data_IF_628436905845
#
_entry.id   IF_628436905845
#
_cell.length_a   1.000
_cell.length_b   1.000
_cell.length_c   1.000
_cell.angle_alpha   90.00
_cell.angle_beta   90.00
_cell.angle_gamma   90.00
#
_symmetry.space_group_name_H-M   'P 1'
#
loop_
_entity.id
_entity.type
_entity.pdbx_description
1 polymer ?
#
# COMPACT_ATOMS: atom_id res chain seq x y z
N UNK A 1 2.12 -16.48 6.54
CA UNK A 1 1.82 -15.18 5.85
C UNK A 1 1.39 -16.22 4.58
N UNK A 2 0.39 -15.46 4.35
CA UNK A 2 -0.26 -16.13 2.74
C UNK A 2 0.68 -16.41 1.28
N UNK A 3 1.54 -15.49 1.34
CA UNK A 3 2.45 -15.95 0.09
C UNK A 3 3.92 -15.35 0.66
N UNK A 4 4.74 -15.64 -0.15
CA UNK A 4 6.29 -14.80 0.12
C UNK A 4 6.49 -13.28 0.24
N UNK A 5 5.96 -13.09 -1.02
CA UNK A 5 6.00 -11.70 -1.13
C UNK A 5 4.86 -10.14 -0.38
N UNK A 6 3.98 -11.22 0.22
CA UNK A 6 3.37 -11.00 0.93
C UNK A 6 3.14 -9.17 1.89
N UNK A 7 2.80 -8.27 1.00
CA UNK A 7 3.45 -6.59 1.70
C UNK A 7 2.43 -6.01 1.82
N UNK A 8 1.12 -6.29 2.73
CA UNK A 8 -0.08 -5.60 2.48
C UNK A 8 -0.37 -6.04 4.55
N UNK A 9 -1.49 -5.44 4.90
CA UNK A 9 -1.51 -5.08 6.61
C UNK A 9 -1.03 -3.78 6.88
N UNK A 10 0.31 -4.27 7.39
CA UNK A 10 0.65 -3.34 8.11
C UNK A 10 2.49 -3.09 7.97
N UNK A 11 2.25 -2.03 7.26
CA UNK A 11 4.10 -1.44 6.93
C UNK A 11 4.62 -0.56 7.23
N UNK A 12 5.67 -0.32 7.93
CA UNK A 12 6.28 0.55 8.86
C UNK A 12 8.07 0.72 7.70
N UNK A 13 8.08 2.25 7.23
CA UNK A 13 9.15 3.16 6.22
C UNK A 13 9.39 3.71 6.97
N UNK A 14 10.44 4.31 6.83
CA UNK A 14 11.26 5.88 7.27
C UNK A 14 10.88 6.53 6.20
N UNK A 15 10.64 7.82 5.70
CA UNK A 15 10.53 9.07 4.92
C UNK A 15 11.61 8.35 4.05
N UNK A 16 12.87 8.33 3.68
CA UNK A 16 14.24 8.20 3.06
C UNK A 16 13.36 6.94 2.10
N UNK A 17 13.17 5.55 2.80
CA UNK A 17 12.83 4.66 1.98
C UNK A 17 11.61 4.54 1.62
N UNK A 18 10.27 5.14 1.59
CA UNK A 18 9.16 6.10 1.10
C UNK A 18 9.24 6.24 0.11
N UNK A 19 10.29 7.52 0.01
CA UNK A 19 10.67 8.34 -1.10
C UNK A 19 11.47 7.45 -2.16
N UNK A 20 12.70 6.75 -1.70
CA UNK A 20 13.58 6.64 -2.70
C UNK A 20 12.44 4.76 -3.57
N UNK A 21 11.10 4.80 -2.94
CA UNK A 21 9.98 3.64 -3.62
C UNK A 21 9.49 4.45 -4.34
N UNK A 22 9.43 5.67 -4.63
CA UNK A 22 8.74 6.78 -5.48
C UNK A 22 6.98 6.45 -4.50
N UNK A 23 6.82 6.28 -3.27
CA UNK A 23 5.35 6.25 -3.12
C UNK A 23 4.86 5.08 -3.46
N UNK A 24 3.26 4.97 -3.40
CA UNK A 24 2.01 4.40 -3.51
C UNK A 24 1.50 4.84 -4.75
N UNK A 25 1.49 4.02 -5.86
CA UNK A 25 1.01 4.25 -7.28
C UNK A 25 -0.42 4.43 -7.38
N UNK A 26 -1.12 5.64 -7.82
CA UNK A 26 -2.03 5.89 -7.63
C UNK A 26 -2.97 5.71 -8.80
N UNK A 27 -3.09 4.43 -9.23
CA UNK A 27 -3.63 4.24 -10.29
C UNK A 27 -4.45 3.16 -10.10
N UNK A 28 -4.65 2.46 -8.69
CA UNK A 28 -5.24 1.38 -8.14
C UNK A 28 -6.47 2.17 -7.91
N UNK A 29 -7.80 1.65 -8.24
CA UNK A 29 -8.85 1.84 -8.00
C UNK A 29 -9.78 0.41 -7.61
N UNK A 30 -10.00 0.40 -6.12
CA UNK A 30 -10.95 -1.03 -6.18
C UNK A 30 -10.01 -1.88 -5.26
N UNK A 31 -10.23 -3.38 -5.25
CA UNK A 31 -9.44 -4.29 -4.79
C UNK A 31 -8.19 -4.86 -5.53
N UNK A 32 -7.24 -4.53 -5.19
CA UNK A 32 -6.18 -6.06 -5.47
C UNK A 32 -4.88 -5.55 -6.10
N UNK A 33 -4.20 -5.89 -5.36
CA UNK A 33 -2.71 -6.18 -6.08
C UNK A 33 -2.17 -4.81 -5.71
N UNK A 34 -2.20 -3.23 -5.14
CA UNK A 34 -1.49 -2.23 -4.72
C UNK A 34 -0.36 -2.79 -3.99
N UNK A 35 -0.32 -3.78 -3.15
CA UNK A 35 0.35 -3.66 -1.69
C UNK A 35 1.70 -4.48 -2.58
N UNK A 36 1.55 -5.69 -3.79
CA UNK A 36 2.34 -5.97 -4.53
C UNK A 36 2.94 -5.39 -5.34
N UNK A 37 2.54 -3.95 -5.62
CA UNK A 37 3.26 -2.90 -7.31
C UNK A 37 4.14 -2.20 -5.97
N UNK A 38 4.23 -1.73 -4.63
CA UNK A 38 4.90 -1.22 -3.20
C UNK A 38 5.74 -2.29 -2.97
N UNK A 39 5.49 -3.36 -3.04
CA UNK A 39 6.34 -4.55 -3.37
C UNK A 39 7.55 -4.63 -3.89
N UNK A 40 7.51 -4.47 -5.12
CA UNK A 40 8.12 -4.39 -6.29
C UNK A 40 9.20 -3.24 -6.52
N UNK A 41 8.07 -2.07 -5.93
CA UNK A 41 8.71 -0.58 -5.84
C UNK A 41 10.17 -0.64 -4.84
N UNK A 42 9.95 -1.43 -3.73
CA UNK A 42 10.56 -1.61 -2.35
C UNK A 42 11.84 -2.09 -2.81
N UNK A 43 11.90 -3.48 -3.51
CA UNK A 43 12.13 -4.36 -3.60
C UNK A 43 13.47 -3.22 -4.58
N UNK A 44 13.15 -3.08 -5.80
CA UNK A 44 13.99 -1.97 -6.96
C UNK A 44 14.78 -0.91 -6.69
N UNK A 45 14.15 -0.35 -5.43
CA UNK A 45 14.34 1.24 -4.42
C UNK A 45 16.04 0.30 -3.73
N UNK A 46 16.43 -1.51 -3.87
CA UNK A 46 17.23 -1.79 -2.63
C UNK A 46 17.33 -2.00 -1.55
N UNK A 47 15.75 -1.69 -0.98
CA UNK A 47 15.22 -1.35 0.55
C UNK A 47 15.12 -3.08 1.13
N UNK A 48 15.39 -3.10 2.04
CA UNK A 48 15.75 -4.66 2.44
C UNK A 48 14.50 -4.59 3.49
N UNK A 49 13.46 -5.81 2.97
CA UNK A 49 12.28 -5.83 3.65
C UNK A 49 13.16 -7.09 4.88
N UNK A 50 12.36 -6.73 6.18
CA UNK A 50 12.61 -7.45 7.86
C UNK A 50 10.75 -7.34 8.16
N UNK A 51 11.16 -8.58 8.50
CA UNK A 51 9.79 -9.28 9.12
C UNK A 51 9.75 -9.64 10.25
N UNK A 52 9.51 -9.45 11.31
CA UNK A 52 9.60 -10.03 12.89
C UNK A 52 8.82 -11.00 13.06
N UNK A 53 9.35 -12.07 13.73
CA UNK A 53 9.24 -13.57 14.07
C UNK A 53 7.36 -13.59 14.56
N UNK A 54 6.68 -14.51 13.71
CA UNK A 54 5.08 -14.51 13.89
C UNK A 54 4.76 -15.09 15.21
N UNK A 55 6.16 -15.19 16.18
CA UNK A 55 5.89 -15.61 17.69
C UNK A 55 5.35 -14.44 18.33
N UNK A 56 5.67 -12.97 18.13
CA UNK A 56 5.60 -11.34 18.23
C UNK A 56 4.71 -10.59 17.98
N UNK A 57 4.78 -10.99 16.02
CA UNK A 57 4.17 -10.18 15.19
C UNK A 57 2.77 -10.68 14.46
N UNK A 58 1.67 -11.28 15.69
CA UNK A 58 0.31 -11.55 15.52
C UNK A 58 -0.51 -10.51 15.23
N UNK A 59 -1.45 -10.59 14.11
CA UNK A 59 -2.34 -9.56 14.09
C UNK A 59 -3.99 -9.89 13.91
N UNK A 60 -4.94 -9.05 14.74
CA UNK A 60 -5.69 -9.86 14.62
C UNK A 60 -6.79 -8.99 13.80
N UNK A 61 -7.41 -9.26 12.92
CA UNK A 61 -8.69 -8.10 12.09
C UNK A 61 -9.57 -8.05 12.80
N UNK A 62 -10.24 -7.08 12.90
CA UNK A 62 -11.62 -7.10 13.40
C UNK A 62 -12.91 -7.40 12.45
N UNK A 63 -13.40 -7.45 13.15
CA UNK A 63 -15.14 -8.58 12.13
C UNK A 63 -15.65 -7.64 10.91
N UNK A 64 -15.39 -8.04 10.10
CA UNK A 64 -16.29 -6.43 9.09
C UNK A 64 -17.16 -7.70 8.34
N UNK A 65 -18.12 -7.84 7.17
CA UNK A 65 -18.76 -8.12 6.04
C UNK A 65 -17.84 -8.65 4.57
N UNK A 66 -17.87 -10.18 5.01
CA UNK A 66 -17.17 -10.53 3.58
C UNK A 66 -17.52 -10.23 2.36
N UNK A 67 -17.02 -9.29 1.89
CA UNK A 67 -16.74 -8.67 0.73
C UNK A 67 -16.64 -9.71 -0.34
N UNK A 68 -18.44 -10.35 -1.40
CA UNK A 68 -18.62 -11.25 -1.86
C UNK A 68 -18.15 -10.66 -3.37
N UNK A 69 -17.88 -9.54 -3.92
CA UNK A 69 -17.56 -8.80 -4.97
C UNK A 69 -16.35 -9.41 -5.41
N UNK A 70 -16.52 -10.58 -6.83
CA UNK A 70 -15.51 -10.77 -7.41
C UNK A 70 -14.29 -9.46 -7.75
N UNK A 71 -12.93 -10.16 -7.01
CA UNK A 71 -11.89 -9.13 -7.59
C UNK A 71 -11.77 -8.22 -8.59
N UNK A 72 -11.83 -6.58 -8.66
CA UNK A 72 -11.48 -5.85 -10.26
C UNK A 72 -10.57 -6.42 -10.83
N UNK A 73 -10.34 -7.59 -11.29
CA UNK A 73 -9.76 -7.81 -12.09
C UNK A 73 -8.61 -7.09 -13.43
N UNK A 74 -9.61 -5.75 -13.41
CA UNK A 74 -8.96 -4.84 -13.89
C UNK A 74 -7.14 -4.30 -13.27
N UNK A 75 -7.08 -4.31 -12.23
CA UNK A 75 -5.79 -4.06 -11.47
C UNK A 75 -4.86 -4.91 -11.51
N UNK A 76 -5.12 -6.44 -11.95
CA UNK A 76 -4.08 -7.52 -11.62
C UNK A 76 -3.47 -7.37 -12.98
N UNK A 77 -4.20 -6.85 -13.81
CA UNK A 77 -3.18 -6.47 -15.49
C UNK A 77 -2.53 -5.73 -15.38
N UNK A 78 -2.73 -4.45 -14.33
CA UNK A 78 -1.49 -3.26 -14.60
C UNK A 78 0.25 -3.81 -14.47
N UNK A 79 -0.19 -4.69 -13.45
CA UNK A 79 1.07 -5.57 -12.54
C UNK A 79 2.07 -5.95 -13.68
N UNK A 80 1.53 -6.59 -14.58
CA UNK A 80 2.72 -7.12 -15.78
C UNK A 80 3.59 -6.29 -16.14
N UNK A 81 3.86 -5.02 -16.34
CA UNK A 81 4.70 -3.83 -17.12
C UNK A 81 5.56 -3.26 -16.23
N UNK A 82 6.49 -3.84 -15.92
CA UNK A 82 7.52 -2.57 -15.47
C UNK A 82 8.11 -1.33 -15.74
N UNK A 83 7.46 -0.93 -16.82
CA UNK A 83 7.46 0.28 -17.16
C UNK A 83 6.73 1.16 -16.22
N UNK A 84 5.83 0.82 -15.94
CA UNK A 84 4.98 1.56 -14.94
C UNK A 84 5.87 2.36 -13.33
N UNK A 85 6.91 1.58 -13.52
CA UNK A 85 7.31 1.37 -11.66
C UNK A 85 8.34 2.74 -11.74
N UNK A 86 8.89 3.22 -12.99
CA UNK A 86 9.06 4.79 -12.62
C UNK A 86 8.09 6.06 -13.21
N UNK A 87 7.07 5.70 -13.34
CA UNK A 87 6.00 6.77 -13.81
C UNK A 87 5.43 7.19 -13.36
N UNK A 88 5.69 7.12 -11.57
CA UNK A 88 4.34 7.99 -11.13
C UNK A 88 5.06 8.59 -9.41
N UNK A 89 6.13 9.93 -10.20
CA UNK A 89 5.48 10.53 -9.36
C UNK A 89 5.57 12.21 -10.68
N UNK A 90 4.09 12.93 -10.54
CA UNK A 90 4.34 14.40 -10.61
C UNK A 90 3.50 15.12 -9.39
N UNK A 91 2.36 14.83 -10.00
CA UNK A 91 1.05 15.23 -10.04
C UNK A 91 -0.64 14.44 -9.07
N UNK A 92 -0.14 13.94 -8.34
CA UNK A 92 -1.72 13.44 -7.90
C UNK A 92 -1.92 14.74 -6.73
N UNK A 93 -2.26 15.82 -6.59
CA UNK A 93 -2.80 16.48 -5.93
C UNK A 93 -4.82 16.52 -5.85
N UNK A 94 -4.71 16.24 -4.33
CA UNK A 94 -6.10 16.27 -4.17
C UNK A 94 -6.32 17.32 -3.53
N UNK A 95 -7.34 18.21 -3.10
CA UNK A 95 -8.38 19.18 -2.48
C UNK A 95 -8.29 19.25 -1.00
N UNK A 96 -7.74 19.41 0.13
CA UNK A 96 -8.51 19.55 1.36
C UNK A 96 -9.47 19.84 1.80
N UNK A 97 -11.14 19.18 1.99
CA UNK A 97 -12.03 19.62 1.71
C UNK A 97 -11.91 20.20 3.62
N UNK A 98 -11.80 19.43 4.68
CA UNK A 98 -11.15 19.61 5.85
C UNK A 98 -10.99 18.75 6.82
N UNK A 99 -10.24 19.51 7.95
CA UNK A 99 -9.22 19.00 9.06
C UNK A 99 -10.22 19.00 10.50
N UNK A 100 -10.63 17.46 10.84
CA UNK A 100 -11.15 17.04 11.90
C UNK A 100 -10.05 16.99 13.15
N UNK A 101 -10.11 17.21 14.35
CA UNK A 101 -9.08 17.23 15.50
C UNK A 101 -9.41 17.05 16.61
N UNK A 102 -9.49 15.86 16.92
CA UNK A 102 -10.08 15.03 18.22
C UNK A 102 -8.27 14.87 19.13
N UNK A 103 -8.86 14.65 20.48
CA UNK A 103 -7.81 14.26 21.67
C UNK A 103 -6.51 13.04 20.83
N UNK A 104 -7.55 12.17 20.41
CA UNK A 104 -6.09 11.22 20.13
C UNK A 104 -5.82 11.13 18.83
N UNK A 105 -6.93 11.78 17.73
CA UNK A 105 -7.01 11.18 16.41
C UNK A 105 -6.65 12.68 15.48
N UNK A 106 -6.20 13.20 14.50
CA UNK A 106 -6.29 13.80 13.37
C UNK A 106 -6.76 13.55 12.34
N UNK A 107 -8.02 13.66 12.02
CA UNK A 107 -8.78 12.90 10.46
C UNK A 107 -8.07 14.13 8.97
N UNK A 108 -8.51 13.84 8.23
CA UNK A 108 -8.03 14.95 7.02
C UNK A 108 -8.78 14.42 6.08
N UNK A 109 -9.64 15.24 5.84
CA UNK A 109 -10.65 14.90 4.39
C UNK A 109 -10.23 15.41 3.32
N UNK A 110 -10.29 14.62 1.79
CA UNK A 110 -9.19 15.14 0.48
C UNK A 110 -10.67 15.04 -0.54
#
# INVERSE_FOLDING_TARGET
>A
LPYEKYFGGVIGLTEIQFRKANGFSNTYFGWGSEDDDFYERVRLSNTKLFRKPLKIARYASLEHVINTKPPNHTNAIKYSHLRDLYFVVALYKREVTNICKNDFIKRVNV
#
